data_IF_142359919571
#
_entry.id   IF_142359919571
#
_cell.length_a   1.000
_cell.length_b   1.000
_cell.length_c   1.000
_cell.angle_alpha   90.00
_cell.angle_beta   90.00
_cell.angle_gamma   90.00
#
_symmetry.space_group_name_H-M   'P 1'
#
loop_
_entity.id
_entity.type
_entity.pdbx_description
1 polymer ?
#
# COMPACT_ATOMS: atom_id res chain seq x y z
N UNK A 1 -44.51 66.40 -33.57
CA UNK A 1 -45.85 66.14 -33.52
C UNK A 1 -45.76 65.11 -32.30
N UNK A 2 -46.97 65.30 -31.35
CA UNK A 2 -47.33 64.88 -30.10
C UNK A 2 -46.51 63.64 -29.14
N UNK A 3 -46.21 64.34 -27.81
CA UNK A 3 -47.38 63.78 -27.11
C UNK A 3 -47.40 62.51 -26.28
N UNK A 4 -46.77 62.62 -25.13
CA UNK A 4 -47.32 62.85 -23.61
C UNK A 4 -47.17 61.53 -23.14
N UNK A 5 -47.12 61.37 -21.34
CA UNK A 5 -48.29 60.74 -20.55
C UNK A 5 -47.81 59.12 -20.46
N UNK A 6 -47.79 58.95 -19.57
CA UNK A 6 -47.80 59.14 -17.63
C UNK A 6 -47.08 58.15 -16.86
N UNK A 7 -46.60 57.82 -15.97
CA UNK A 7 -46.84 57.53 -14.55
C UNK A 7 -47.07 56.39 -14.54
N UNK A 8 -46.26 54.89 -13.81
CA UNK A 8 -47.11 53.98 -12.97
C UNK A 8 -45.62 53.38 -11.91
N UNK A 9 -46.55 54.25 -10.57
CA UNK A 9 -46.16 53.77 -9.00
C UNK A 9 -46.86 52.65 -8.62
N UNK A 10 -46.18 51.20 -8.94
CA UNK A 10 -46.75 50.66 -7.28
C UNK A 10 -45.83 49.64 -6.52
N UNK A 11 -45.60 50.27 -5.51
CA UNK A 11 -44.87 49.07 -4.45
C UNK A 11 -45.41 47.82 -3.99
N UNK A 12 -44.37 46.63 -4.04
CA UNK A 12 -44.70 45.43 -2.77
C UNK A 12 -43.83 44.95 -2.26
N UNK A 13 -43.10 44.89 -1.12
CA UNK A 13 -42.17 44.15 -0.32
C UNK A 13 -43.28 42.78 -0.43
N UNK A 14 -42.20 42.11 -0.54
CA UNK A 14 -42.30 40.60 0.12
C UNK A 14 -40.79 39.95 0.07
N UNK A 15 -40.13 39.99 0.90
CA UNK A 15 -39.86 38.64 2.04
C UNK A 15 -40.26 37.47 2.23
N UNK A 16 -39.02 36.98 1.96
CA UNK A 16 -38.97 35.29 0.94
C UNK A 16 -37.77 34.94 1.02
N UNK A 17 -36.70 35.16 2.08
CA UNK A 17 -35.89 34.17 1.68
C UNK A 17 -36.16 32.90 1.84
N UNK A 18 -35.51 31.96 0.76
CA UNK A 18 -35.33 31.27 1.06
C UNK A 18 -34.39 30.29 1.03
N UNK A 19 -33.49 30.32 2.24
CA UNK A 19 -32.33 29.62 2.52
C UNK A 19 -32.25 28.18 2.11
N UNK A 20 -31.86 28.42 0.27
CA UNK A 20 -31.11 26.72 0.58
C UNK A 20 -30.61 26.59 1.34
N UNK A 21 -30.42 25.19 2.01
CA UNK A 21 -29.48 24.72 2.85
C UNK A 21 -28.43 24.00 1.65
N UNK A 22 -27.32 25.36 1.29
CA UNK A 22 -26.05 24.96 1.27
C UNK A 22 -25.54 23.69 1.85
N UNK A 23 -25.88 22.82 1.39
CA UNK A 23 -25.11 21.40 0.92
C UNK A 23 -23.84 21.50 0.68
N UNK A 24 -23.09 21.86 1.27
CA UNK A 24 -21.24 22.05 1.60
C UNK A 24 -20.97 20.82 0.99
N UNK A 25 -21.65 20.17 -0.05
CA UNK A 25 -20.24 18.93 -0.51
C UNK A 25 -18.90 19.28 -0.55
N UNK A 26 -18.13 19.42 0.61
CA UNK A 26 -16.80 19.06 1.04
C UNK A 26 -16.47 18.13 -0.06
N UNK A 27 -15.84 18.98 -0.79
CA UNK A 27 -14.36 17.68 -2.09
C UNK A 27 -13.98 16.38 -0.99
N UNK A 28 -14.33 15.13 -0.59
CA UNK A 28 -12.95 15.29 0.01
C UNK A 28 -11.52 15.39 -0.09
N UNK A 29 -11.16 15.62 1.46
CA UNK A 29 -9.95 16.12 1.61
C UNK A 29 -8.93 14.94 1.16
N UNK A 30 -7.55 15.06 0.37
CA UNK A 30 -6.93 13.77 0.09
C UNK A 30 -6.27 12.96 0.84
N UNK A 31 -6.77 13.16 2.29
CA UNK A 31 -6.52 12.15 3.20
C UNK A 31 -7.93 11.36 3.34
N UNK A 32 -9.15 12.10 3.71
CA UNK A 32 -10.37 11.10 3.27
C UNK A 32 -10.24 10.63 2.20
N UNK A 33 -9.76 10.91 1.12
CA UNK A 33 -9.88 9.65 0.06
C UNK A 33 -9.49 8.78 0.09
N UNK A 34 -7.42 9.10 0.69
CA UNK A 34 -6.83 7.98 0.80
C UNK A 34 -7.26 6.60 1.61
N UNK A 35 -8.13 7.26 2.88
CA UNK A 35 -8.68 5.91 4.16
C UNK A 35 -10.08 5.48 3.29
N UNK A 36 -10.42 6.04 2.78
CA UNK A 36 -11.54 5.71 2.17
C UNK A 36 -11.38 4.31 0.65
N UNK A 37 -10.51 4.03 0.20
CA UNK A 37 -9.77 3.27 -0.91
C UNK A 37 -8.83 2.44 0.08
N UNK A 38 -8.49 2.67 1.46
CA UNK A 38 -8.22 1.79 2.40
C UNK A 38 -9.11 0.74 3.40
N UNK A 39 -10.04 1.66 3.49
CA UNK A 39 -11.16 0.67 4.09
C UNK A 39 -12.25 -0.04 2.75
N UNK A 40 -11.92 0.19 1.96
CA UNK A 40 -12.49 -0.59 0.55
C UNK A 40 -11.56 -1.99 0.58
N UNK A 41 -10.76 -1.24 0.40
CA UNK A 41 -9.27 -2.64 -0.16
C UNK A 41 -8.88 -3.66 0.91
N UNK A 42 -9.68 -2.96 2.53
CA UNK A 42 -9.69 -3.97 3.61
C UNK A 42 -10.96 -4.85 3.70
N UNK A 43 -11.74 -4.42 3.46
CA UNK A 43 -13.34 -5.08 3.02
C UNK A 43 -12.64 -6.16 2.01
N UNK A 44 -12.35 -5.91 0.74
CA UNK A 44 -12.13 -6.74 -0.39
C UNK A 44 -11.02 -8.26 0.23
N UNK A 45 -10.12 -7.73 0.53
CA UNK A 45 -8.73 -8.38 1.23
C UNK A 45 -9.15 -9.53 1.86
N UNK A 46 -10.22 -9.43 3.00
CA UNK A 46 -10.79 -10.03 4.12
C UNK A 46 -12.08 -10.88 3.63
N UNK A 47 -12.00 -10.62 2.48
CA UNK A 47 -13.15 -11.38 1.35
C UNK A 47 -12.83 -12.32 0.56
N UNK A 48 -11.06 -11.83 0.54
CA UNK A 48 -10.04 -12.61 -0.41
C UNK A 48 -10.45 -12.67 -1.65
N UNK A 49 -11.08 -11.23 -1.94
CA UNK A 49 -10.59 -10.59 -3.82
C UNK A 49 -10.00 -9.35 -3.71
N UNK A 50 -8.49 -10.03 -3.50
CA UNK A 50 -7.15 -9.39 -3.93
C UNK A 50 -7.38 -8.84 -5.72
N UNK A 51 -8.37 -9.73 -6.91
CA UNK A 51 -8.12 -8.50 -8.01
C UNK A 51 -9.15 -7.51 -8.09
N UNK A 52 -10.52 -7.48 -7.46
CA UNK A 52 -11.17 -6.52 -7.40
C UNK A 52 -9.78 -5.16 -6.52
N UNK A 53 -9.58 -5.62 -5.43
CA UNK A 53 -8.57 -4.88 -4.79
C UNK A 53 -7.46 -3.80 -5.19
N UNK A 54 -6.88 -4.92 -6.41
CA UNK A 54 -5.91 -4.56 -7.54
C UNK A 54 -6.57 -3.29 -8.33
N UNK A 55 -7.41 -3.59 -8.67
CA UNK A 55 -8.63 -2.17 -9.77
C UNK A 55 -8.47 -1.04 -8.73
N UNK A 56 -9.05 -0.92 -7.63
CA UNK A 56 -9.51 -0.20 -7.20
C UNK A 56 -8.11 0.43 -6.38
N UNK A 57 -6.63 -0.17 -6.22
CA UNK A 57 -5.67 0.44 -5.63
C UNK A 57 -5.18 1.10 -6.91
N UNK A 58 -4.88 0.89 -8.47
CA UNK A 58 -4.39 1.28 -9.54
C UNK A 58 -5.58 2.59 -9.49
N UNK A 59 -6.76 2.64 -9.73
CA UNK A 59 -7.39 3.88 -9.41
C UNK A 59 -6.90 4.98 -8.84
N UNK A 60 -6.43 4.68 -7.71
CA UNK A 60 -6.32 5.45 -6.41
C UNK A 60 -5.40 5.78 -7.10
N UNK A 61 -4.23 5.67 -8.01
CA UNK A 61 -2.92 6.81 -8.11
C UNK A 61 -1.74 6.45 -7.41
N UNK A 62 -0.64 6.91 -7.44
CA UNK A 62 1.47 6.96 -7.36
C UNK A 62 0.98 7.18 -5.77
N UNK A 63 0.59 7.13 -4.68
CA UNK A 63 1.11 7.49 -3.78
C UNK A 63 1.67 6.32 -2.89
N UNK A 64 2.67 6.67 -2.28
CA UNK A 64 3.71 5.57 -1.75
C UNK A 64 3.01 4.01 -1.21
N UNK A 65 1.70 4.39 -0.27
CA UNK A 65 1.03 3.45 0.75
C UNK A 65 0.10 2.81 -0.27
N UNK A 66 -0.46 3.40 -1.04
CA UNK A 66 -1.34 2.85 -2.15
C UNK A 66 -0.14 1.92 -2.82
N UNK A 67 1.14 2.29 -3.57
CA UNK A 67 1.81 1.64 -4.49
C UNK A 67 1.74 0.72 -3.47
N UNK A 68 2.38 0.66 -2.46
CA UNK A 68 2.77 -0.83 -1.01
C UNK A 68 1.47 -1.61 -1.46
N UNK A 69 0.71 -1.16 -1.29
CA UNK A 69 -0.56 -2.34 -0.79
C UNK A 69 -1.21 -2.13 -2.16
N UNK A 70 -0.71 -2.35 -3.17
CA UNK A 70 -0.92 -2.70 -4.57
C UNK A 70 0.15 -3.91 -4.92
N UNK A 71 1.18 -3.73 -4.44
CA UNK A 71 1.91 -4.76 -4.82
C UNK A 71 1.66 -5.94 -3.71
N UNK A 72 0.94 -5.72 -2.53
CA UNK A 72 0.74 -6.78 -1.25
C UNK A 72 -0.32 -7.29 -2.10
N UNK A 73 -1.40 -6.80 -2.78
CA UNK A 73 -2.75 -7.72 -3.78
C UNK A 73 -1.75 -8.04 -4.80
N UNK A 74 -1.63 -7.79 -5.75
CA UNK A 74 -0.59 -8.62 -6.75
C UNK A 74 0.10 -9.41 -6.48
N UNK A 75 0.58 -9.43 -5.20
CA UNK A 75 1.28 -10.75 -4.84
C UNK A 75 0.27 -12.00 -4.25
N UNK A 76 -0.89 -11.68 -3.74
CA UNK A 76 -2.14 -12.21 -3.14
C UNK A 76 -2.66 -12.67 -4.75
N UNK A 77 -2.87 -11.97 -5.38
CA UNK A 77 -3.55 -12.43 -6.53
C UNK A 77 -2.48 -13.42 -7.64
N UNK A 78 -1.43 -14.08 -6.66
CA UNK A 78 -0.54 -14.53 -7.75
C UNK A 78 -0.17 -14.19 -8.78
N UNK A 79 0.30 -12.48 -9.20
CA UNK A 79 0.87 -11.57 -10.00
C UNK A 79 2.09 -11.31 -9.61
N UNK A 80 3.12 -11.49 -9.31
CA UNK A 80 4.49 -11.28 -8.23
C UNK A 80 5.30 -10.34 -9.44
N UNK A 81 5.25 -11.02 -10.76
CA UNK A 81 6.26 -10.18 -11.68
C UNK A 81 5.66 -8.55 -12.07
N UNK A 82 4.35 -8.44 -11.37
CA UNK A 82 3.49 -7.17 -11.74
C UNK A 82 3.92 -6.33 -10.00
N UNK A 83 3.97 -7.09 -9.65
CA UNK A 83 4.23 -6.48 -8.37
C UNK A 83 5.47 -6.19 -7.41
N UNK A 84 6.77 -6.81 -8.38
CA UNK A 84 7.86 -6.51 -8.68
C UNK A 84 8.23 -5.23 -9.19
N UNK A 85 7.85 -5.54 -10.06
CA UNK A 85 7.59 -3.74 -11.28
C UNK A 85 6.93 -2.54 -10.13
N UNK A 86 5.76 -3.00 -9.66
CA UNK A 86 5.34 -1.75 -8.72
C UNK A 86 6.61 -1.48 -8.00
N UNK A 87 6.80 -2.55 -6.77
CA UNK A 87 7.95 -1.95 -5.80
C UNK A 87 8.72 -1.54 -6.29
N UNK A 88 9.40 -2.27 -7.57
CA UNK A 88 10.77 -1.15 -8.07
C UNK A 88 10.73 0.12 -8.43
N UNK A 89 9.66 1.00 -8.99
CA UNK A 89 9.49 2.30 -8.95
C UNK A 89 9.68 2.93 -7.60
N UNK A 90 9.24 2.40 -6.36
CA UNK A 90 9.54 3.51 -4.97
C UNK A 90 10.81 2.92 -4.16
N UNK A 91 10.59 1.45 -4.25
CA UNK A 91 11.92 1.34 -3.00
C UNK A 91 13.46 1.36 -3.51
N UNK A 92 13.58 1.29 -5.11
CA UNK A 92 14.70 1.59 -6.03
C UNK A 92 15.03 3.09 -5.99
N UNK A 93 16.47 3.43 -6.21
CA UNK A 93 16.65 4.67 -6.67
C UNK A 93 16.78 4.95 -8.25
N UNK A 94 16.86 6.03 -8.71
CA UNK A 94 16.91 6.35 -10.12
C UNK A 94 18.09 5.65 -10.67
N UNK A 95 19.05 5.49 -9.76
CA UNK A 95 20.07 4.24 -10.82
C UNK A 95 19.60 2.82 -10.71
N UNK A 96 18.81 2.35 -10.53
CA UNK A 96 17.65 1.22 -10.86
C UNK A 96 18.40 -0.28 -10.09
N UNK A 97 19.17 0.13 -9.00
CA UNK A 97 20.14 -0.40 -8.28
C UNK A 97 20.05 -0.52 -6.94
N UNK A 98 20.67 0.69 -6.06
CA UNK A 98 20.75 1.08 -5.06
C UNK A 98 19.41 1.47 -4.21
N UNK A 99 18.75 0.89 -3.05
CA UNK A 99 17.93 1.49 -2.03
C UNK A 99 17.93 2.32 -1.89
N UNK A 100 16.14 3.21 -1.51
CA UNK A 100 16.00 4.55 -0.99
C UNK A 100 16.09 4.19 0.64
N UNK A 101 16.80 4.68 1.43
CA UNK A 101 17.00 4.58 2.49
C UNK A 101 16.01 4.93 3.71
N UNK A 102 15.43 5.93 3.25
CA UNK A 102 14.05 6.61 3.49
C UNK A 102 12.89 5.56 4.24
N UNK A 103 12.93 4.58 2.69
CA UNK A 103 11.73 4.17 3.29
C UNK A 103 11.36 3.33 4.46
N UNK A 104 9.90 2.88 4.87
CA UNK A 104 9.74 1.48 6.09
C UNK A 104 9.86 0.20 5.71
N UNK A 105 10.84 -0.34 6.26
CA UNK A 105 11.34 -1.43 6.57
C UNK A 105 10.14 -2.76 5.91
N UNK A 106 9.18 -2.31 6.18
CA UNK A 106 7.62 -3.10 6.06
C UNK A 106 7.69 -3.17 3.89
N UNK A 107 8.11 -2.12 3.29
CA UNK A 107 8.13 -1.80 2.10
C UNK A 107 9.19 -2.62 1.39
N UNK A 108 10.35 -2.59 2.26
CA UNK A 108 11.52 -3.61 1.87
C UNK A 108 11.51 -5.07 1.93
N UNK A 109 10.75 -5.48 2.67
CA UNK A 109 10.07 -6.87 2.90
C UNK A 109 9.07 -7.12 2.13
N UNK A 110 8.43 -6.33 2.31
CA UNK A 110 7.10 -6.50 0.68
C UNK A 110 7.90 -6.90 -0.73
N UNK A 111 8.54 -5.93 -1.04
CA UNK A 111 9.54 -6.19 -2.03
C UNK A 111 10.47 -7.17 -2.45
N UNK A 112 10.63 -7.64 -0.86
CA UNK A 112 11.79 -9.23 -0.98
C UNK A 112 10.61 -10.44 -1.18
N UNK A 113 9.59 -10.27 -0.31
CA UNK A 113 8.67 -11.11 -0.64
C UNK A 113 8.14 -11.47 -2.16
N UNK A 114 8.01 -10.18 -2.98
CA UNK A 114 7.78 -10.34 -4.07
C UNK A 114 8.73 -10.95 -4.98
N UNK A 115 9.96 -10.72 -4.99
CA UNK A 115 11.25 -10.85 -5.48
C UNK A 115 11.61 -12.48 -5.11
N UNK A 116 10.84 -13.00 -4.29
CA UNK A 116 11.06 -14.33 -3.61
C UNK A 116 10.15 -15.33 -4.41
N UNK A 117 9.25 -14.90 -4.50
CA UNK A 117 7.72 -15.55 -5.83
C UNK A 117 7.81 -15.23 -6.94
N UNK A 118 8.63 -14.97 -8.04
CA UNK A 118 9.23 -14.59 -8.84
C UNK A 118 10.11 -15.16 -9.12
N UNK A 119 10.71 -16.09 -8.30
CA UNK A 119 11.59 -16.90 -8.29
C UNK A 119 13.25 -16.08 -8.09
N UNK A 120 14.11 -14.62 -7.28
CA UNK A 120 14.78 -14.65 -7.38
C UNK A 120 15.24 -14.31 -5.45
N UNK A 121 15.55 -15.68 -4.86
CA UNK A 121 15.88 -15.33 -3.86
C UNK A 121 17.34 -15.19 -3.48
N UNK A 122 17.94 -14.68 -4.08
CA UNK A 122 19.39 -13.71 -4.28
C UNK A 122 19.08 -12.35 -3.77
N UNK A 123 17.81 -12.00 -5.07
CA UNK A 123 17.50 -10.41 -5.00
C UNK A 123 16.83 -10.29 -3.29
N UNK A 124 15.84 -11.18 -3.37
CA UNK A 124 15.23 -11.04 -1.78
C UNK A 124 16.29 -11.35 -0.63
N UNK A 125 17.09 -11.79 -0.36
CA UNK A 125 18.31 -11.73 0.49
C UNK A 125 19.18 -10.47 0.47
N UNK A 126 19.18 -9.74 -0.72
CA UNK A 126 20.13 -8.43 -0.76
C UNK A 126 19.06 -7.37 -0.33
N UNK A 127 17.98 -7.25 -0.24
CA UNK A 127 16.90 -6.50 0.08
C UNK A 127 16.93 -6.74 1.76
N UNK A 128 16.87 -7.93 2.24
CA UNK A 128 16.63 -8.14 3.55
C UNK A 128 17.62 -7.39 4.35
N UNK A 129 18.94 -7.33 3.83
CA UNK A 129 20.22 -7.24 4.26
C UNK A 129 20.51 -5.93 4.73
N UNK A 130 19.82 -5.02 4.10
CA UNK A 130 19.28 -3.68 4.17
C UNK A 130 18.73 -3.03 4.86
N UNK A 131 18.00 -4.14 5.08
CA UNK A 131 16.85 -3.44 6.39
C UNK A 131 17.79 -3.62 8.09
N UNK A 132 18.33 -3.97 7.89
CA UNK A 132 19.02 -4.61 9.25
C UNK A 132 17.88 -4.86 10.58
N UNK A 133 16.94 -5.87 9.69
CA UNK A 133 15.86 -5.67 10.82
C UNK A 133 16.07 -7.33 11.00
N UNK A 134 16.80 -7.96 10.74
CA UNK A 134 16.87 -9.41 11.14
C UNK A 134 15.98 -10.46 11.98
N UNK A 135 15.73 -9.75 12.95
CA UNK A 135 14.65 -10.57 13.85
C UNK A 135 13.02 -10.05 13.70
N UNK A 136 12.87 -9.08 12.83
CA UNK A 136 11.58 -9.37 12.19
C UNK A 136 10.71 -10.23 11.96
N UNK A 137 9.59 -10.39 13.11
CA UNK A 137 8.59 -11.96 11.92
C UNK A 137 8.81 -12.32 10.80
N UNK A 138 8.45 -11.03 10.17
CA UNK A 138 8.48 -10.95 8.27
C UNK A 138 9.84 -11.80 7.81
N UNK A 139 10.64 -11.01 8.14
CA UNK A 139 11.82 -11.07 7.58
C UNK A 139 12.74 -12.66 7.85
N UNK A 140 12.29 -13.16 9.51
CA UNK A 140 12.42 -14.45 9.80
C UNK A 140 12.15 -15.30 8.95
N UNK A 141 10.55 -15.13 8.76
CA UNK A 141 9.93 -16.17 7.39
C UNK A 141 10.17 -16.04 6.01
N UNK A 142 11.02 -14.72 5.85
CA UNK A 142 11.29 -15.11 4.30
C UNK A 142 12.66 -15.26 4.18
N UNK A 143 13.57 -15.44 5.19
CA UNK A 143 14.57 -16.01 5.82
C UNK A 143 14.60 -17.59 5.58
N UNK A 144 13.77 -17.95 6.47
CA UNK A 144 13.30 -19.90 6.44
C UNK A 144 12.52 -19.75 5.07
N UNK A 145 12.02 -19.22 4.89
CA UNK A 145 11.31 -20.14 3.38
C UNK A 145 12.62 -20.14 2.35
N UNK A 146 13.53 -18.89 2.29
CA UNK A 146 14.90 -19.35 1.27
C UNK A 146 15.52 -20.19 1.84
N UNK A 147 16.04 -20.69 3.40
CA UNK A 147 16.50 -21.89 3.84
C UNK A 147 15.98 -22.94 3.66
N UNK A 148 14.71 -23.14 3.63
CA UNK A 148 13.64 -24.14 3.39
C UNK A 148 14.34 -24.96 1.91
N UNK A 149 14.24 -23.89 1.07
CA UNK A 149 13.97 -23.97 -0.51
C UNK A 149 15.61 -24.61 -0.78
N UNK A 150 16.73 -23.95 0.19
CA UNK A 150 17.97 -24.18 -0.29
C UNK A 150 18.11 -25.46 0.06
N UNK A 151 17.95 -26.12 1.24
CA UNK A 151 17.72 -27.21 1.58
C UNK A 151 16.99 -28.36 0.56
N UNK A 152 16.20 -28.21 -0.01
CA UNK A 152 15.57 -29.12 -1.12
C UNK A 152 16.74 -29.08 -2.68
N UNK A 153 17.61 -28.09 -2.79
CA UNK A 153 18.56 -28.25 -3.65
C UNK A 153 19.61 -29.31 -3.43
N UNK A 154 19.85 -29.95 -4.67
CA UNK A 154 20.73 -30.84 -4.37
C UNK A 154 22.15 -30.09 -4.19
N UNK A 155 22.88 -31.24 -3.84
CA UNK A 155 24.55 -30.43 -3.02
C UNK A 155 25.11 -29.44 -3.52
N UNK A 156 25.52 -29.78 -5.39
CA UNK A 156 26.39 -28.76 -6.02
C UNK A 156 25.12 -27.82 -6.25
N UNK A 157 23.89 -27.85 -6.48
CA UNK A 157 22.98 -26.14 -6.81
C UNK A 157 23.19 -25.55 -6.06
N UNK A 158 23.49 -26.23 -4.05
CA UNK A 158 23.03 -25.47 -3.24
C UNK A 158 24.52 -24.55 -2.80
N UNK A 159 25.47 -25.25 -3.54
CA UNK A 159 27.08 -24.61 -3.23
C UNK A 159 27.12 -23.52 -4.61
N UNK A 160 26.48 -23.91 -5.44
CA UNK A 160 26.76 -23.08 -6.77
C UNK A 160 25.63 -21.46 -6.46
N UNK A 161 24.70 -21.82 -6.05
CA UNK A 161 23.79 -20.82 -5.10
C UNK A 161 24.48 -20.02 -4.05
N UNK A 162 25.27 -20.82 -2.94
CA UNK A 162 25.60 -20.26 -1.73
C UNK A 162 27.03 -19.14 -2.37
N UNK A 163 27.55 -19.62 -3.18
CA UNK A 163 29.25 -19.17 -3.48
C UNK A 163 28.69 -18.15 -4.59
N UNK A 164 28.10 -18.24 -5.73
CA UNK A 164 28.19 -17.94 -7.18
C UNK A 164 26.77 -17.09 -7.21
N UNK A 165 25.74 -16.91 -5.94
CA UNK A 165 24.49 -16.40 -5.89
C UNK A 165 23.56 -16.84 -7.39
N UNK A 166 24.10 -17.64 -8.21
CA UNK A 166 23.05 -18.12 -9.61
C UNK A 166 22.14 -19.10 -9.18
N UNK A 167 20.82 -18.56 -9.36
CA UNK A 167 19.38 -19.22 -9.12
C UNK A 167 19.39 -20.38 -10.06
N UNK A 168 18.55 -21.61 -10.13
CA UNK A 168 18.27 -22.43 -11.03
C UNK A 168 17.24 -21.89 -11.66
N UNK A 169 17.29 -22.50 -13.26
CA UNK A 169 16.50 -22.20 -13.90
C UNK A 169 14.78 -22.35 -13.77
N UNK A 170 13.88 -21.55 -13.13
CA UNK A 170 12.35 -21.63 -12.73
C UNK A 170 12.54 -21.78 -11.23
N UNK A 171 13.01 -21.09 -10.84
CA UNK A 171 13.12 -21.13 -9.03
C UNK A 171 12.06 -21.37 -8.65
N UNK A 172 11.42 -21.82 -8.00
CA UNK A 172 10.39 -21.99 -6.82
C UNK A 172 10.59 -21.82 -5.69
N UNK A 173 10.15 -20.73 -4.80
CA UNK A 173 10.04 -20.72 -3.23
C UNK A 173 8.87 -20.71 -2.41
N UNK A 174 8.84 -22.35 -1.95
CA UNK A 174 7.00 -21.99 -1.65
C UNK A 174 7.12 -21.54 -0.46
N UNK A 175 6.12 -20.56 -0.56
CA UNK A 175 5.69 -19.65 0.83
C UNK A 175 4.55 -20.40 1.64
N UNK A 176 4.66 -20.61 2.66
CA UNK A 176 4.21 -21.20 3.86
C UNK A 176 3.47 -19.92 4.71
N UNK A 177 3.37 -18.77 4.34
CA UNK A 177 3.11 -17.57 5.12
C UNK A 177 2.42 -16.68 3.98
N UNK A 178 1.23 -15.78 4.42
CA UNK A 178 0.89 -14.96 3.30
C UNK A 178 1.37 -13.94 3.08
N UNK A 179 1.71 -13.49 1.77
CA UNK A 179 2.54 -12.47 1.15
C UNK A 179 2.25 -11.18 1.64
N UNK A 180 2.93 -10.34 1.76
CA UNK A 180 3.24 -9.04 2.91
C UNK A 180 2.69 -8.22 3.59
N UNK A 181 2.92 -7.25 4.17
CA UNK A 181 2.36 -6.24 5.12
C UNK A 181 1.65 -5.01 4.55
N UNK A 182 0.12 -4.83 5.22
CA UNK A 182 -0.21 -3.98 4.92
C UNK A 182 0.09 -2.76 6.06
N UNK A 183 0.48 -1.78 5.96
CA UNK A 183 0.81 -0.90 6.57
C UNK A 183 -0.49 0.18 6.89
N UNK A 184 -1.66 0.06 6.73
CA UNK A 184 -2.72 0.22 7.48
C UNK A 184 -3.63 -0.46 8.24
N UNK A 185 -3.19 -1.70 8.48
CA UNK A 185 -3.86 -2.28 9.46
C UNK A 185 -3.55 -1.77 11.05
N UNK A 186 -2.19 -1.42 11.04
CA UNK A 186 -2.10 -0.26 12.57
C UNK A 186 -2.67 0.58 12.76
N UNK A 187 -3.20 1.09 11.42
CA UNK A 187 -3.69 2.36 11.25
C UNK A 187 -5.54 2.22 11.98
N UNK A 188 -5.70 0.95 11.66
CA UNK A 188 -7.19 1.05 12.02
C UNK A 188 -7.43 0.46 14.27
N UNK A 189 -6.34 -0.91 14.47
CA UNK A 189 -6.24 -0.78 15.82
C UNK A 189 -6.08 0.66 16.79
N UNK A 190 -4.94 1.53 15.96
CA UNK A 190 -4.94 3.17 16.67
C UNK A 190 -6.09 3.54 16.62
N UNK A 191 -6.72 3.75 16.08
CA UNK A 191 -8.31 4.52 16.14
C UNK A 191 -9.12 3.95 17.18
N UNK A 192 -9.13 2.70 17.70
CA UNK A 192 -9.96 2.06 18.42
C UNK A 192 -9.46 2.37 20.02
N UNK A 193 -8.12 2.93 20.08
CA UNK A 193 -7.95 3.39 21.29
C UNK A 193 -8.32 4.41 21.78
N UNK A 194 -8.97 4.67 23.45
CA UNK A 194 -9.93 5.66 23.74
C UNK A 194 -8.53 7.24 23.65
N UNK A 195 -8.55 8.08 23.01
CA UNK A 195 -8.48 9.27 23.53
C UNK A 195 -8.78 9.90 24.90
N UNK A 196 -8.85 9.13 25.59
CA UNK A 196 -8.63 9.36 26.82
C UNK A 196 -7.55 10.95 27.17
N UNK A 197 -7.92 11.87 27.47
CA UNK A 197 -7.21 12.74 27.44
C UNK A 197 -7.52 12.78 29.17
N UNK A 198 -6.31 12.33 29.70
CA UNK A 198 -6.37 12.66 31.43
C UNK A 198 -5.22 12.81 31.99
N UNK A 199 -4.36 14.18 31.62
CA UNK A 199 -3.35 14.37 32.20
C UNK A 199 -4.08 14.61 34.04
N UNK A 200 -4.11 13.76 34.60
CA UNK A 200 -4.01 14.59 36.11
C UNK A 200 -2.79 14.53 36.56
N UNK A 201 -2.74 15.85 36.68
CA UNK A 201 -2.00 16.26 37.71
C UNK A 201 -2.02 15.55 39.40
N UNK A 202 -1.11 14.76 39.96
CA UNK A 202 -1.08 14.69 40.86
C UNK A 202 0.21 15.27 41.88
N UNK A 203 -0.13 15.94 42.35
CA UNK A 203 1.18 16.88 43.53
C UNK A 203 1.72 15.88 44.10
#
# INVERSE_FOLDING_TARGET
>A
MSARNLSNVSKKSHEGAKKHPNQSQQSPTKAGFKNQVFERVASLVRESDCEEAVEVLRAAGFDIQIRNALGVCLMRAGRPEEAVAVFRQFVLQSDGVSERKELSNAYKRNFATALLMKGSPSGAVSVLTETHELDHPMAVRISGAIRSWAKSLSWWRRFDWKINGIEPANCHVPLDFEPGEFDFETVVRQQDLPRDGRFGLAV
#
